data_IF_195160746651
#
_entry.id   IF_195160746651
#
_cell.length_a   1.000
_cell.length_b   1.000
_cell.length_c   1.000
_cell.angle_alpha   90.00
_cell.angle_beta   90.00
_cell.angle_gamma   90.00
#
_symmetry.space_group_name_H-M   'P 1'
#
loop_
_entity.id
_entity.type
_entity.pdbx_description
1 polymer ?
#
# COMPACT_ATOMS: atom_id res chain seq x y z
N UNK A 1 -8.40 2.06 -12.92
CA UNK A 1 -9.55 3.27 -12.60
C UNK A 1 -8.33 4.77 -13.68
N UNK A 2 -7.66 4.89 -12.52
CA UNK A 2 -6.63 6.16 -13.18
C UNK A 2 -6.29 6.41 -14.82
N UNK A 3 -5.30 5.15 -15.20
CA UNK A 3 -5.16 4.91 -16.81
C UNK A 3 -6.53 5.16 -17.62
N UNK A 4 -7.85 4.78 -17.55
CA UNK A 4 -9.07 5.06 -18.40
C UNK A 4 -9.30 6.74 -18.55
N UNK A 5 -9.35 7.03 -17.12
CA UNK A 5 -9.38 8.48 -17.40
C UNK A 5 -8.09 9.38 -17.72
N UNK A 6 -6.76 8.92 -17.42
CA UNK A 6 -5.78 9.70 -18.04
C UNK A 6 -6.21 9.50 -19.10
N UNK A 7 -6.35 8.53 -20.09
CA UNK A 7 -6.68 8.45 -21.82
C UNK A 7 -7.79 9.31 -22.43
N UNK A 8 -8.82 9.52 -21.33
CA UNK A 8 -9.87 10.69 -21.56
C UNK A 8 -9.09 11.91 -21.40
N UNK A 9 -8.99 11.96 -20.28
CA UNK A 9 -8.36 13.38 -20.09
C UNK A 9 -6.89 14.00 -21.23
N UNK A 10 -6.55 12.88 -21.81
CA UNK A 10 -5.13 13.48 -22.83
C UNK A 10 -6.26 13.78 -24.12
N UNK A 11 -7.25 12.85 -24.41
CA UNK A 11 -7.71 12.93 -25.82
C UNK A 11 -8.51 14.46 -25.96
N UNK A 12 -8.77 15.24 -24.72
CA UNK A 12 -9.90 16.20 -24.18
C UNK A 12 -8.61 17.64 -23.75
N UNK A 13 -7.70 17.25 -23.37
CA UNK A 13 -6.59 18.41 -23.27
C UNK A 13 -5.49 18.68 -25.21
N UNK A 14 -5.98 20.34 -24.18
CA UNK A 14 -4.89 20.50 -25.71
C UNK A 14 -3.55 21.60 -25.19
N UNK A 15 -2.67 22.07 -25.85
CA UNK A 15 -1.32 22.73 -25.58
C UNK A 15 -0.72 22.26 -24.55
N UNK A 16 -0.15 23.00 -23.86
CA UNK A 16 0.83 22.84 -22.83
C UNK A 16 0.36 21.69 -22.09
N UNK A 17 -1.26 21.85 -21.61
CA UNK A 17 -1.62 20.90 -20.45
C UNK A 17 -1.95 19.04 -21.10
N UNK A 18 -1.84 19.00 -22.67
CA UNK A 18 -2.29 17.93 -23.19
C UNK A 18 -0.51 17.26 -23.02
N UNK A 19 0.73 18.34 -23.14
CA UNK A 19 1.96 17.59 -23.23
C UNK A 19 2.31 17.35 -21.71
N UNK A 20 1.44 18.25 -20.83
CA UNK A 20 1.87 17.34 -19.40
C UNK A 20 0.95 16.09 -19.40
N UNK A 21 -0.10 16.16 -19.81
CA UNK A 21 -0.65 14.71 -19.94
C UNK A 21 -0.07 13.30 -20.55
N UNK A 22 1.03 13.43 -21.73
CA UNK A 22 1.68 12.73 -22.14
C UNK A 22 3.11 12.47 -21.89
N UNK A 23 3.34 13.48 -20.89
CA UNK A 23 4.61 12.71 -19.73
C UNK A 23 4.20 12.37 -18.74
N UNK A 24 2.79 12.02 -18.31
CA UNK A 24 2.40 11.63 -16.96
C UNK A 24 2.16 10.19 -17.66
N UNK A 25 1.48 10.20 -18.74
CA UNK A 25 1.93 8.99 -19.37
C UNK A 25 2.74 7.81 -19.67
N UNK A 26 3.60 8.64 -20.41
CA UNK A 26 5.52 7.85 -19.97
C UNK A 26 5.93 7.60 -18.93
N UNK A 27 5.61 8.09 -17.83
CA UNK A 27 5.97 8.10 -16.27
C UNK A 27 5.34 7.11 -15.77
N UNK A 28 4.16 6.91 -16.21
CA UNK A 28 3.32 5.32 -15.46
C UNK A 28 3.58 4.51 -16.53
N UNK A 29 4.07 4.77 -17.42
CA UNK A 29 4.32 3.14 -18.50
C UNK A 29 5.48 2.39 -17.99
N UNK A 30 6.33 3.15 -16.67
CA UNK A 30 6.86 2.35 -15.61
C UNK A 30 6.19 2.26 -14.57
N UNK A 31 6.32 0.56 -14.32
CA UNK A 31 5.11 -0.32 -13.39
C UNK A 31 6.38 -0.69 -12.46
N UNK A 32 7.02 -0.01 -11.40
CA UNK A 32 7.84 -0.64 -10.50
C UNK A 32 6.92 -0.57 -9.58
N UNK A 33 7.08 -1.73 -8.23
CA UNK A 33 6.17 -1.57 -7.16
C UNK A 33 6.33 -0.81 -6.20
N UNK A 34 7.40 0.42 -6.28
CA UNK A 34 7.76 1.47 -5.87
C UNK A 34 6.61 2.91 -6.13
N UNK A 35 6.68 3.00 -7.50
CA UNK A 35 5.99 4.21 -8.15
C UNK A 35 4.32 3.53 -7.74
N UNK A 36 4.07 2.09 -7.92
CA UNK A 36 2.50 1.64 -7.78
C UNK A 36 2.44 1.80 -6.23
N UNK A 37 2.90 1.76 -5.31
CA UNK A 37 3.03 1.72 -3.89
C UNK A 37 2.50 3.54 -3.71
N UNK A 38 3.60 4.37 -4.00
CA UNK A 38 3.34 6.10 -4.52
C UNK A 38 1.96 6.43 -4.75
N UNK A 39 1.61 6.01 -6.19
CA UNK A 39 0.18 6.00 -6.37
C UNK A 39 -1.16 5.54 -5.62
N UNK A 40 -1.17 4.33 -5.12
CA UNK A 40 -2.12 3.73 -4.20
C UNK A 40 -2.38 4.98 -3.00
N UNK A 41 -1.10 5.39 -2.15
CA UNK A 41 -0.98 6.13 -1.11
C UNK A 41 -2.32 7.73 -1.94
N UNK A 42 -1.55 8.33 -2.72
CA UNK A 42 -2.22 9.50 -3.40
C UNK A 42 -3.78 9.07 -3.75
N UNK A 43 -4.30 7.65 -4.45
CA UNK A 43 -5.38 7.29 -4.39
C UNK A 43 -6.33 7.30 -3.00
N UNK A 44 -5.42 6.23 -1.61
CA UNK A 44 -5.80 6.76 -0.89
C UNK A 44 -6.66 7.93 0.08
N UNK A 45 -5.30 8.95 -0.33
CA UNK A 45 -5.58 10.60 0.29
C UNK A 45 -6.53 11.16 -0.24
N UNK A 46 -6.66 10.84 -1.69
CA UNK A 46 -7.87 11.59 -2.33
C UNK A 46 -9.79 10.90 -1.79
N UNK A 47 -9.48 9.27 -2.05
CA UNK A 47 -10.48 8.62 -0.94
C UNK A 47 -11.12 9.71 0.29
N UNK A 48 -10.15 9.48 1.14
CA UNK A 48 -10.37 10.79 2.31
C UNK A 48 -11.12 12.18 2.21
N UNK A 49 -10.06 12.53 1.20
CA UNK A 49 -10.34 14.12 0.44
C UNK A 49 -12.01 14.22 0.46
N UNK A 50 -12.45 12.95 -0.38
CA UNK A 50 -13.50 12.89 -1.49
C UNK A 50 -15.28 12.19 0.61
N UNK A 51 -14.51 11.86 1.33
CA UNK A 51 -15.81 11.38 2.57
C UNK A 51 -15.34 9.81 1.86
N UNK A 52 -14.82 9.38 0.91
CA UNK A 52 -15.11 7.80 0.61
C UNK A 52 -14.77 6.96 1.48
N UNK A 53 -14.73 6.93 2.69
CA UNK A 53 -13.99 6.12 4.12
C UNK A 53 -13.96 4.77 3.72
N UNK A 54 -14.75 3.96 3.06
CA UNK A 54 -14.67 2.66 3.26
C UNK A 54 -13.85 2.34 1.57
N UNK A 55 -13.55 3.02 0.40
CA UNK A 55 -12.72 2.83 -0.44
C UNK A 55 -11.59 3.18 0.23
N UNK A 56 -11.14 4.45 1.23
CA UNK A 56 -10.24 4.64 1.80
C UNK A 56 -9.80 3.41 2.60
N UNK A 57 -9.99 3.01 3.13
CA UNK A 57 -9.51 2.16 4.41
C UNK A 57 -9.28 0.90 3.56
N UNK A 58 -9.77 0.61 2.62
CA UNK A 58 -9.65 -0.64 1.13
C UNK A 58 -8.13 -0.07 0.61
N UNK A 59 -7.87 1.37 0.63
CA UNK A 59 -6.88 1.33 0.20
C UNK A 59 -5.34 1.30 1.17
N UNK A 60 -5.72 1.93 2.28
CA UNK A 60 -4.63 1.61 2.96
C UNK A 60 -4.32 0.24 3.38
N UNK A 61 -5.55 -0.92 3.73
CA UNK A 61 -4.92 -1.95 4.07
C UNK A 61 -4.39 -2.34 2.83
N UNK A 62 -4.56 -1.98 1.03
CA UNK A 62 -3.84 -2.45 0.04
C UNK A 62 -2.46 -2.08 0.18
N UNK A 63 -2.24 -0.95 0.72
CA UNK A 63 -1.04 0.11 1.12
C UNK A 63 0.01 -1.11 1.68
N UNK A 64 -0.44 -1.25 3.31
CA UNK A 64 -0.06 -1.81 4.41
C UNK A 64 0.64 -2.97 3.62
N UNK A 65 -0.48 -4.34 2.91
CA UNK A 65 -0.12 -5.38 2.01
C UNK A 65 1.44 -5.29 1.10
N UNK A 66 1.45 -4.31 0.71
CA UNK A 66 2.31 -3.98 -0.41
C UNK A 66 3.70 -3.05 0.06
N UNK A 67 3.82 -2.28 1.34
CA UNK A 67 4.74 -1.96 1.97
C UNK A 67 5.07 -3.00 2.77
N UNK A 68 4.50 -4.20 3.56
CA UNK A 68 5.27 -5.39 3.57
C UNK A 68 5.87 -5.86 2.71
N UNK A 69 5.56 -6.20 1.70
CA UNK A 69 5.88 -7.35 0.51
C UNK A 69 7.06 -6.66 0.06
N UNK A 70 6.97 -5.30 -0.06
CA UNK A 70 8.49 -4.26 -0.47
C UNK A 70 9.57 -4.32 0.54
N UNK A 71 9.66 -4.53 1.91
CA UNK A 71 10.22 -4.68 2.92
C UNK A 71 10.49 -5.88 3.01
N UNK A 72 10.16 -6.86 2.69
CA UNK A 72 9.98 -8.31 2.44
C UNK A 72 11.26 -8.50 1.65
N UNK A 73 11.04 -8.02 0.55
CA UNK A 73 11.72 -8.08 -0.88
C UNK A 73 12.96 -7.59 -0.71
N UNK A 74 13.22 -5.89 -0.27
CA UNK A 74 14.38 -5.69 -0.71
C UNK A 74 15.54 -5.38 0.57
N UNK A 75 14.72 -5.24 1.80
CA UNK A 75 15.46 -5.00 3.03
C UNK A 75 15.65 -6.73 3.15
N UNK A 76 14.75 -7.44 3.15
CA UNK A 76 14.97 -9.03 3.97
C UNK A 76 15.15 -10.07 2.87
N UNK A 77 15.51 -9.74 1.41
CA UNK A 77 16.11 -10.94 0.33
C UNK A 77 14.82 -12.05 0.25
N UNK A 78 14.02 -11.71 0.77
CA UNK A 78 12.26 -12.68 0.47
C UNK A 78 11.94 -12.76 -1.16
N UNK A 79 12.21 -14.19 -1.36
CA UNK A 79 11.63 -14.51 -2.68
C UNK A 79 10.44 -15.12 -2.93
N UNK A 80 9.61 -14.54 -3.43
CA UNK A 80 8.51 -15.21 -3.84
C UNK A 80 8.27 -15.63 -5.31
N UNK A 81 7.45 -16.90 -5.40
CA UNK A 81 7.25 -17.63 -6.50
C UNK A 81 7.60 -16.96 -7.83
N UNK A 82 8.04 -17.16 -8.89
CA UNK A 82 7.94 -16.81 -10.10
C UNK A 82 6.79 -16.33 -10.90
N UNK A 83 5.84 -17.35 -10.57
CA UNK A 83 4.45 -17.68 -11.41
C UNK A 83 3.50 -16.31 -11.28
N UNK A 84 3.19 -16.44 -10.14
CA UNK A 84 1.63 -15.95 -9.54
C UNK A 84 2.77 -14.37 -8.19
N UNK A 85 3.92 -14.58 -7.52
CA UNK A 85 4.63 -13.92 -6.42
C UNK A 85 3.19 -13.90 -5.33
N UNK A 86 3.11 -15.02 -5.29
CA UNK A 86 1.68 -15.49 -4.35
C UNK A 86 2.18 -16.47 -2.95
N UNK A 87 3.19 -17.30 -3.41
CA UNK A 87 3.77 -17.61 -2.70
C UNK A 87 5.45 -17.79 -2.48
N UNK A 88 5.71 -18.10 -1.15
CA UNK A 88 7.14 -18.01 -0.70
C UNK A 88 8.19 -18.98 -1.86
N UNK A 89 9.24 -18.41 -2.59
CA UNK A 89 9.99 -19.65 -2.89
C UNK A 89 10.42 -21.16 -2.31
N UNK A 90 10.12 -21.85 -2.66
CA UNK A 90 10.97 -23.22 -1.66
C UNK A 90 12.41 -23.40 -1.41
N UNK A 91 12.95 -23.14 -2.38
CA UNK A 91 14.21 -23.04 -2.60
C UNK A 91 14.66 -22.54 -1.94
N UNK A 92 14.26 -21.25 -1.49
CA UNK A 92 15.05 -19.81 -0.80
C UNK A 92 14.27 -20.20 0.32
N UNK A 93 12.72 -20.69 0.76
CA UNK A 93 12.93 -20.78 1.95
C UNK A 93 13.58 -22.26 2.71
N UNK A 94 13.82 -22.85 1.77
CA UNK A 94 14.85 -24.28 2.36
C UNK A 94 16.57 -23.59 2.70
N UNK A 95 16.72 -22.85 2.05
CA UNK A 95 18.11 -22.41 2.25
C UNK A 95 17.99 -21.67 3.43
N UNK A 96 16.53 -20.70 4.09
CA UNK A 96 16.57 -19.70 4.96
C UNK A 96 16.26 -20.72 6.34
N UNK A 97 16.77 -22.09 6.94
CA UNK A 97 16.53 -22.97 8.26
C UNK A 97 15.49 -22.04 9.35
N UNK A 98 17.07 -20.87 9.67
CA UNK A 98 16.77 -20.41 10.36
C UNK A 98 14.95 -19.96 10.72
N UNK A 99 15.04 -19.04 9.42
CA UNK A 99 13.18 -18.53 9.29
C UNK A 99 12.61 -19.93 9.25
N UNK A 100 12.53 -21.19 8.73
CA UNK A 100 11.68 -21.80 8.58
C UNK A 100 11.60 -22.43 10.12
N UNK A 101 12.50 -22.69 10.84
CA UNK A 101 12.00 -23.33 12.16
C UNK A 101 11.44 -21.72 12.98
N UNK A 102 11.77 -20.38 12.55
CA UNK A 102 10.40 -19.69 13.21
C UNK A 102 9.41 -19.82 13.03
N UNK A 103 9.45 -19.62 11.76
CA UNK A 103 7.77 -20.00 11.00
C UNK A 103 6.92 -20.84 11.68
N UNK A 104 7.51 -22.31 11.58
CA UNK A 104 7.10 -23.31 12.36
C UNK A 104 7.04 -23.80 13.87
N UNK A 105 7.56 -22.36 14.56
CA UNK A 105 6.80 -22.59 15.80
C UNK A 105 6.18 -20.74 16.13
N UNK A 106 5.66 -20.17 15.19
CA UNK A 106 5.15 -18.62 14.71
C UNK A 106 3.63 -19.26 15.37
N UNK A 107 2.72 -18.58 16.14
CA UNK A 107 1.60 -18.78 16.58
C UNK A 107 0.49 -17.38 16.39
N UNK A 108 -0.30 -17.38 16.00
CA UNK A 108 -1.48 -16.25 16.28
C UNK A 108 -2.73 -16.92 16.89
N UNK A 109 -2.89 -16.22 18.01
CA UNK A 109 -3.73 -16.30 18.52
C UNK A 109 -3.84 -17.60 19.16
N UNK A 110 -3.13 -18.52 19.27
CA UNK A 110 -3.17 -19.80 19.95
C UNK A 110 -2.56 -20.96 18.70
N UNK A 111 -3.08 -20.16 17.75
CA UNK A 111 -2.98 -21.41 16.17
C UNK A 111 -1.74 -21.61 15.51
N UNK A 112 -1.01 -22.38 14.81
CA UNK A 112 -0.30 -21.95 14.09
C UNK A 112 0.11 -21.80 12.69
N UNK A 113 0.78 -20.65 12.46
CA UNK A 113 1.04 -19.56 11.20
C UNK A 113 0.78 -20.84 9.65
N UNK A 114 0.05 -20.55 9.37
CA UNK A 114 -0.30 -21.56 7.70
C UNK A 114 0.99 -19.96 6.73
N UNK A 115 1.76 -20.58 6.33
CA UNK A 115 2.26 -20.20 5.38
C UNK A 115 2.80 -20.88 4.48
N UNK A 116 2.30 -22.05 4.01
CA UNK A 116 2.36 -22.84 3.63
C UNK A 116 1.21 -22.82 1.66
N UNK A 117 0.46 -21.76 2.01
CA UNK A 117 -0.55 -21.46 1.12
C UNK A 117 -0.06 -19.43 0.72
N UNK A 118 -0.91 -19.07 -0.05
CA UNK A 118 -0.48 -17.59 -0.15
C UNK A 118 -0.09 -16.78 1.08
N UNK A 119 0.23 -16.25 0.53
CA UNK A 119 1.36 -15.17 1.57
C UNK A 119 0.36 -14.16 1.67
N UNK A 120 -0.16 -13.81 3.40
CA UNK A 120 -0.49 -12.93 3.32
C UNK A 120 0.30 -11.94 4.40
N UNK A 121 -0.45 -11.01 4.62
CA UNK A 121 0.07 -10.27 5.85
C UNK A 121 0.65 -10.31 7.04
N UNK A 122 -0.12 -11.37 7.28
CA UNK A 122 0.09 -11.76 8.70
C UNK A 122 1.66 -12.89 8.61
N UNK A 123 1.17 -13.80 7.78
CA UNK A 123 3.09 -14.67 6.97
C UNK A 123 3.92 -13.59 6.54
N UNK A 124 3.62 -12.15 6.40
CA UNK A 124 4.73 -11.38 6.18
C UNK A 124 5.14 -10.35 7.25
N UNK A 125 4.32 -10.18 8.02
CA UNK A 125 4.55 -10.05 9.44
C UNK A 125 5.46 -10.45 10.15
N UNK A 126 5.23 -11.87 10.17
CA UNK A 126 5.85 -12.88 10.99
C UNK A 126 7.49 -13.14 10.46
N UNK A 127 7.56 -13.43 9.16
CA UNK A 127 8.76 -13.06 8.19
C UNK A 127 9.45 -11.56 8.71
N UNK A 128 9.26 -10.68 8.97
CA UNK A 128 9.97 -8.78 9.33
C UNK A 128 9.92 -9.54 10.43
N UNK A 129 9.30 -10.02 11.55
CA UNK A 129 9.81 -9.90 12.58
C UNK A 129 10.83 -10.62 13.24
N UNK A 130 10.65 -11.92 12.09
CA UNK A 130 12.13 -12.31 12.57
C UNK A 130 13.37 -11.85 11.98
N UNK A 131 13.41 -10.95 10.98
CA UNK A 131 14.58 -9.87 10.37
C UNK A 131 14.80 -8.83 11.35
N UNK A 132 14.18 -8.75 12.31
CA UNK A 132 13.69 -7.12 12.65
C UNK A 132 14.91 -7.59 13.81
N UNK A 133 15.12 -8.54 14.13
CA UNK A 133 15.83 -9.30 15.43
C UNK A 133 17.28 -8.34 15.19
N UNK A 134 17.65 -8.21 13.44
CA UNK A 134 19.12 -7.76 13.19
C UNK A 134 18.91 -7.10 12.48
N UNK A 135 18.02 -6.39 12.38
CA UNK A 135 17.50 -5.10 11.40
C UNK A 135 16.62 -4.14 11.87
N UNK A 136 17.58 -2.98 12.47
CA UNK A 136 16.86 -1.87 13.53
C UNK A 136 15.87 -0.81 12.16
N UNK A 137 16.20 -1.21 10.69
CA UNK A 137 15.03 -0.29 9.76
C UNK A 137 13.92 -0.86 9.72
N UNK A 138 14.26 -3.12 9.82
CA UNK A 138 12.74 -3.67 9.28
C UNK A 138 11.92 -3.38 10.92
N UNK A 139 12.64 -2.96 11.87
CA UNK A 139 11.88 -3.30 13.65
C UNK A 139 11.24 -1.90 13.10
N UNK A 140 12.15 -0.39 12.73
CA UNK A 140 11.13 0.85 12.58
C UNK A 140 9.76 0.43 11.46
N UNK A 141 10.22 0.14 10.58
CA UNK A 141 9.02 -0.24 9.69
C UNK A 141 7.87 -1.35 10.25
N UNK A 142 8.24 -2.02 11.04
CA UNK A 142 7.19 -2.83 11.62
C UNK A 142 6.74 -1.98 12.47
N UNK A 143 7.10 -1.27 13.00
CA UNK A 143 6.15 -0.16 14.20
C UNK A 143 5.31 0.20 13.60
N UNK A 144 5.47 1.12 12.69
CA UNK A 144 4.49 1.93 11.99
C UNK A 144 3.56 0.98 11.21
N UNK A 145 3.35 0.05 11.00
CA UNK A 145 3.12 -1.28 9.99
C UNK A 145 1.84 -1.85 11.43
N UNK A 146 2.04 -1.88 12.47
CA UNK A 146 1.39 -2.06 13.76
C UNK A 146 0.72 -1.53 14.08
N UNK A 147 1.00 -0.30 14.02
CA UNK A 147 -0.10 1.13 14.52
C UNK A 147 -1.44 1.21 13.76
N UNK A 148 -1.33 1.00 12.60
CA UNK A 148 -2.24 0.76 11.65
C UNK A 148 -3.19 -0.47 11.17
N UNK A 149 -2.53 -1.57 12.24
CA UNK A 149 -3.42 -2.97 11.77
C UNK A 149 -4.68 -3.03 12.64
N UNK A 150 -5.20 -1.98 13.34
CA UNK A 150 -6.51 -1.85 13.65
C UNK A 150 -7.33 -1.18 12.31
N UNK A 151 -6.90 -0.86 11.23
CA UNK A 151 -7.32 -0.22 10.20
C UNK A 151 -7.74 -1.45 9.64
N UNK A 152 -6.56 -2.46 8.99
CA UNK A 152 -7.11 -3.15 8.56
C UNK A 152 -7.89 -4.45 8.97
N UNK A 153 -8.12 -4.56 10.72
CA UNK A 153 -8.78 -5.00 10.93
C UNK A 153 -10.67 -4.53 10.85
N UNK A 154 -10.28 -2.89 10.89
CA UNK A 154 -11.88 -2.42 10.89
C UNK A 154 -12.55 -2.94 8.69
N UNK A 155 -11.27 -2.83 7.61
CA UNK A 155 -11.37 -3.19 6.78
C UNK A 155 -12.19 -4.38 6.71
N UNK A 156 -11.95 -5.24 7.26
CA UNK A 156 -12.15 -6.79 7.26
C UNK A 156 -14.05 -6.85 7.73
N UNK A 157 -14.10 -6.04 8.46
CA UNK A 157 -15.77 -5.32 8.44
C UNK A 157 -16.58 -4.64 8.15
N UNK A 158 -16.36 -4.39 6.50
CA UNK A 158 -16.54 -3.36 5.72
C UNK A 158 -17.17 -4.61 4.75
N UNK A 159 -18.01 -3.64 3.91
CA UNK A 159 -18.69 -3.95 2.21
C UNK A 159 -17.34 -4.60 1.58
N UNK A 160 -16.48 -4.37 1.58
CA UNK A 160 -15.15 -4.10 0.74
C UNK A 160 -14.71 -5.47 0.80
N UNK A 161 -14.82 -5.78 1.63
CA UNK A 161 -14.52 -7.48 2.74
C UNK A 161 -15.39 -8.92 2.99
N UNK A 162 -15.96 -8.71 3.86
CA UNK A 162 -16.47 -9.66 4.67
C UNK A 162 -17.86 -9.21 5.87
N UNK A 163 -17.93 -7.85 5.45
CA UNK A 163 -18.72 -7.46 6.72
C UNK A 163 -19.60 -6.26 5.78
N UNK A 164 -20.42 -5.73 6.47
CA UNK A 164 -21.58 -4.77 6.16
C UNK A 164 -21.44 -3.54 7.42
N UNK A 165 -20.14 -3.30 7.60
CA UNK A 165 -20.17 -2.17 8.58
C UNK A 165 -19.74 -0.68 7.76
N UNK A 166 -20.56 0.30 8.01
CA UNK A 166 -20.18 1.36 7.47
C UNK A 166 -19.31 1.85 8.41
N UNK A 167 -17.93 2.91 7.40
CA UNK A 167 -17.16 3.67 8.03
C UNK A 167 -17.45 4.77 7.68
N UNK A 168 -16.92 5.58 8.84
CA UNK A 168 -16.92 7.39 8.92
C UNK A 168 -15.76 7.68 9.42
N UNK A 169 -15.09 9.14 9.26
CA UNK A 169 -13.76 9.50 9.55
C UNK A 169 -14.09 9.17 10.63
N UNK A 170 -15.18 9.40 11.79
CA UNK A 170 -14.85 9.06 13.52
C UNK A 170 -14.66 7.76 13.80
N UNK A 171 -14.95 6.33 13.06
CA UNK A 171 -14.69 5.22 13.38
C UNK A 171 -13.57 5.33 13.04
N UNK A 172 -12.68 5.75 11.89
CA UNK A 172 -11.33 5.70 11.35
C UNK A 172 -10.44 6.60 12.56
N UNK A 173 -10.72 7.43 13.01
CA UNK A 173 -10.18 8.11 14.68
C UNK A 173 -10.16 7.33 15.72
N UNK A 174 -11.28 6.44 15.96
CA UNK A 174 -11.50 5.78 17.08
C UNK A 174 -10.39 4.68 17.14
N UNK A 175 -10.16 4.23 15.43
CA UNK A 175 -8.81 2.98 15.12
C UNK A 175 -7.44 3.61 15.51
N UNK A 176 -7.39 5.36 15.03
CA UNK A 176 -5.99 6.06 14.98
C UNK A 176 -6.59 6.89 15.30
N UNK A 177 -6.12 7.16 17.15
CA UNK A 177 -6.79 8.52 17.98
C UNK A 177 -5.89 9.57 17.75
N UNK A 178 -4.78 9.51 16.82
CA UNK A 178 -3.71 11.01 16.47
C UNK A 178 -4.39 11.09 15.39
N UNK A 179 -5.65 11.05 14.91
CA UNK A 179 -6.40 11.51 13.94
C UNK A 179 -5.79 11.41 12.07
N UNK A 180 -7.46 11.52 11.30
CA UNK A 180 -6.45 10.95 9.51
C UNK A 180 -5.11 11.51 9.52
N UNK A 181 -5.40 13.14 9.26
CA UNK A 181 -4.43 14.23 9.16
C UNK A 181 -2.90 13.03 9.86
N UNK A 182 -2.36 12.93 10.81
CA UNK A 182 -1.25 12.01 11.46
C UNK A 182 -1.07 10.94 10.40
N UNK A 183 -1.76 10.29 10.24
CA UNK A 183 -2.14 9.01 9.76
C UNK A 183 -1.55 9.00 8.52
N UNK A 184 -1.83 9.85 7.80
CA UNK A 184 -1.35 10.15 6.30
C UNK A 184 0.02 10.58 6.42
N UNK A 185 0.24 11.46 7.29
CA UNK A 185 1.29 12.16 6.76
C UNK A 185 2.50 10.91 7.62
N UNK A 186 2.21 9.54 8.44
CA UNK A 186 3.00 8.74 9.20
C UNK A 186 3.19 7.71 7.90
N UNK A 187 2.46 8.03 7.20
CA UNK A 187 2.06 6.66 6.02
C UNK A 187 3.17 7.18 4.47
N UNK A 188 3.08 9.03 4.45
CA UNK A 188 4.03 9.32 3.52
C UNK A 188 5.60 9.33 4.02
N UNK A 189 5.89 9.23 5.40
CA UNK A 189 6.97 9.25 6.13
C UNK A 189 7.50 7.73 5.21
N UNK A 190 6.93 6.89 5.76
CA UNK A 190 6.77 5.44 5.74
C UNK A 190 7.13 5.25 3.98
N UNK A 191 6.64 5.61 3.07
CA UNK A 191 6.43 5.07 1.54
C UNK A 191 7.92 6.09 0.90
N UNK A 192 8.04 7.25 1.85
CA UNK A 192 9.39 8.21 1.61
C UNK A 192 10.84 6.89 2.16
N UNK A 193 10.64 6.67 3.16
CA UNK A 193 11.83 5.55 3.56
C UNK A 193 11.70 4.57 2.99
N UNK A 194 10.94 3.28 2.39
CA UNK A 194 10.45 2.48 1.93
C UNK A 194 11.11 2.46 0.19
N UNK A 195 10.21 3.47 -0.46
CA UNK A 195 9.69 3.34 -2.14
C UNK A 195 10.90 4.71 -2.27
N UNK A 196 11.55 5.19 -1.59
CA UNK A 196 12.31 6.69 -2.04
C UNK A 196 11.85 7.63 -1.92
N UNK A 197 12.27 9.42 -2.17
CA UNK A 197 11.25 10.54 -2.19
C UNK A 197 9.99 10.36 -3.23
N UNK A 198 8.71 10.59 -2.85
CA UNK A 198 7.70 10.87 -3.50
C UNK A 198 7.95 11.72 -4.77
N UNK A 199 9.12 12.64 -4.68
CA UNK A 199 9.93 13.81 -5.76
C UNK A 199 8.59 14.67 -6.16
N UNK A 200 9.00 14.81 -7.49
CA UNK A 200 8.01 15.63 -8.12
C UNK A 200 6.41 14.70 -8.20
N UNK A 201 6.85 13.85 -8.42
CA UNK A 201 5.62 13.04 -8.60
C UNK A 201 4.39 13.22 -7.73
N UNK A 202 4.55 13.85 -6.56
CA UNK A 202 4.02 14.37 -5.69
C UNK A 202 2.85 15.51 -6.47
N UNK A 203 4.02 16.63 -6.68
CA UNK A 203 3.46 17.78 -7.00
C UNK A 203 2.41 17.47 -8.80
N UNK A 204 2.80 16.28 -9.26
CA UNK A 204 3.00 15.67 -10.43
C UNK A 204 1.43 15.42 -10.51
N UNK A 205 1.31 14.39 -9.72
CA UNK A 205 -0.08 13.67 -9.05
C UNK A 205 -1.04 14.61 -8.51
N UNK A 206 -0.85 15.57 -7.89
CA UNK A 206 -1.97 16.61 -7.00
C UNK A 206 -2.29 17.51 -7.92
N UNK A 207 -1.19 18.22 -9.23
CA UNK A 207 -1.51 19.28 -10.44
C UNK A 207 -2.40 18.40 -10.78
N UNK A 208 -1.88 17.05 -11.52
CA UNK A 208 -2.62 16.65 -12.90
C UNK A 208 -4.08 16.21 -12.27
N UNK A 209 -4.40 14.91 -10.73
CA UNK A 209 -5.17 15.08 -10.61
C UNK A 209 -6.70 16.09 -9.91
N UNK A 210 -6.03 17.11 -10.37
CA UNK A 210 -6.83 18.61 -9.59
C UNK A 210 -7.17 18.55 -11.51
N UNK A 211 -6.27 18.78 -12.59
CA UNK A 211 -6.40 19.12 -13.66
C UNK A 211 -7.11 18.43 -13.84
N UNK A 212 -7.24 16.95 -14.03
CA UNK A 212 -8.05 15.44 -14.64
C UNK A 212 -9.37 16.11 -14.61
N UNK A 213 -9.76 16.23 -12.57
CA UNK A 213 -10.49 16.35 -12.14
C UNK A 213 -11.30 17.72 -12.58
N UNK A 214 -10.65 19.13 -12.90
CA UNK A 214 -11.60 20.18 -13.53
C UNK A 214 -11.68 19.99 -14.92
N UNK A 215 -10.69 19.34 -15.88
CA UNK A 215 -10.97 18.47 -17.46
C UNK A 215 -12.45 18.07 -17.08
N UNK A 216 -12.54 17.12 -16.22
CA UNK A 216 -14.05 16.27 -16.58
C UNK A 216 -15.13 17.09 -15.64
N UNK A 217 -14.96 18.09 -15.13
CA UNK A 217 -15.94 18.88 -14.75
C UNK A 217 -16.64 20.12 -14.99
N UNK A 218 -15.72 20.56 -15.90
CA UNK A 218 -15.47 21.54 -16.74
C UNK A 218 -16.81 21.02 -17.92
N UNK A 219 -17.34 19.87 -17.77
CA UNK A 219 -18.08 19.35 -19.05
C UNK A 219 -19.80 18.56 -18.60
N UNK A 220 -19.70 18.76 -16.79
CA UNK A 220 -21.16 18.75 -16.16
C UNK A 220 -21.71 20.28 -16.24
#
# INVERSE_FOLDING_TARGET
>A
MAAKNLEKAIRLAIGDRRDRLLRLRKEMSVNTPELLLKELFFNARLKDKQGDYIDFIGRIFRLQEETYRLIAEKKAGVIFTSDTKQRLDNAWLNSNSGLKVYLDNYQIDGSPLNYSGVVNRQVMRAILKYYAQDNPDIETFLAVLEKIEKLAQLRNQTLIAHGHKGVTREIIEQCYPEGIKELLKLLEDLIKAVAGDLGDQYNFYKENLQEVESILAELR
#
